data_IF_235325025426
#
_entry.id   IF_235325025426
#
_cell.length_a   1.000
_cell.length_b   1.000
_cell.length_c   1.000
_cell.angle_alpha   90.00
_cell.angle_beta   90.00
_cell.angle_gamma   90.00
#
_symmetry.space_group_name_H-M   'P 1'
#
loop_
_entity.id
_entity.type
_entity.pdbx_description
1 polymer ?
#
# COMPACT_ATOMS: atom_id res chain seq x y z
N UNK A 1 -3.18 -22.65 -48.23
CA UNK A 1 -3.65 -21.02 -47.91
C UNK A 1 -5.06 -21.12 -47.39
N UNK A 2 -5.28 -20.45 -46.55
CA UNK A 2 -6.84 -20.37 -45.77
C UNK A 2 -7.17 -21.47 -44.78
N UNK A 3 -6.83 -21.13 -43.93
CA UNK A 3 -7.73 -20.10 -42.60
C UNK A 3 -8.49 -20.82 -41.51
N UNK A 4 -8.40 -21.78 -40.70
CA UNK A 4 -9.03 -21.74 -39.83
C UNK A 4 -8.79 -22.22 -37.79
N UNK A 5 -7.83 -21.81 -37.86
CA UNK A 5 -7.40 -21.93 -36.16
C UNK A 5 -7.20 -20.91 -35.57
N UNK A 6 -7.95 -19.78 -35.65
CA UNK A 6 -8.14 -18.63 -34.88
C UNK A 6 -9.27 -18.94 -33.83
N UNK A 7 -8.89 -20.43 -33.28
CA UNK A 7 -10.00 -20.07 -32.08
C UNK A 7 -9.43 -19.27 -30.81
N UNK A 8 -9.57 -18.42 -30.94
CA UNK A 8 -9.84 -17.07 -30.21
C UNK A 8 -9.33 -17.72 -28.73
N UNK A 9 -7.88 -18.11 -28.61
CA UNK A 9 -7.86 -17.41 -26.64
C UNK A 9 -7.96 -16.48 -25.90
N UNK A 10 -9.26 -16.70 -25.50
CA UNK A 10 -9.31 -15.39 -24.76
C UNK A 10 -8.48 -15.70 -23.68
N UNK A 11 -7.62 -15.32 -23.76
CA UNK A 11 -6.62 -14.41 -22.35
C UNK A 11 -7.42 -14.04 -21.22
N UNK A 12 -7.55 -14.53 -20.25
CA UNK A 12 -8.48 -13.83 -19.27
C UNK A 12 -7.62 -12.32 -19.37
N UNK A 13 -8.04 -11.47 -19.90
CA UNK A 13 -7.16 -9.90 -19.20
C UNK A 13 -7.78 -10.17 -17.86
N UNK A 14 -6.87 -10.46 -17.13
CA UNK A 14 -7.00 -10.58 -15.59
C UNK A 14 -6.70 -9.16 -15.36
N UNK A 15 -7.59 -8.46 -14.99
CA UNK A 15 -8.31 -7.37 -14.53
C UNK A 15 -7.37 -6.64 -13.42
N UNK A 16 -6.80 -6.34 -13.64
CA UNK A 16 -5.44 -5.94 -12.41
C UNK A 16 -6.52 -4.86 -11.47
N UNK A 17 -7.44 -5.79 -10.80
CA UNK A 17 -8.11 -5.11 -10.01
C UNK A 17 -7.04 -4.55 -9.00
N UNK A 18 -7.54 -2.79 -10.09
CA UNK A 18 -6.51 -1.43 -9.39
C UNK A 18 -6.51 -1.63 -7.73
N UNK A 19 -5.92 -2.16 -6.98
CA UNK A 19 -6.07 -2.41 -5.56
C UNK A 19 -6.27 -0.95 -5.16
N UNK A 20 -7.41 -0.60 -4.66
CA UNK A 20 -7.86 0.59 -4.21
C UNK A 20 -6.39 1.72 -3.51
N UNK A 21 -5.90 2.70 -3.41
CA UNK A 21 -4.73 2.69 -3.31
C UNK A 21 -4.26 3.17 -1.93
N UNK A 22 -5.41 3.26 -0.82
CA UNK A 22 -5.99 2.95 0.14
C UNK A 22 -5.28 1.79 1.02
N UNK A 23 -5.95 0.63 0.66
CA UNK A 23 -5.83 -0.68 0.73
C UNK A 23 -4.26 -0.97 0.21
N UNK A 24 -3.85 -0.74 -0.91
CA UNK A 24 -2.39 -0.99 -0.63
C UNK A 24 -1.38 -0.66 0.13
N UNK A 25 -1.52 0.67 0.55
CA UNK A 25 -0.92 1.59 1.68
C UNK A 25 -1.33 0.76 3.05
N UNK A 26 -2.16 0.34 3.42
CA UNK A 26 -2.79 0.23 4.38
C UNK A 26 -1.79 -1.39 4.59
N UNK A 27 -2.03 -2.44 3.76
CA UNK A 27 -1.00 -3.30 3.89
C UNK A 27 0.62 -3.16 3.96
N UNK A 28 0.96 -1.76 3.14
CA UNK A 28 2.54 -1.52 3.08
C UNK A 28 2.79 -1.47 4.86
N UNK A 29 1.97 -0.48 5.58
CA UNK A 29 1.65 -0.10 6.71
C UNK A 29 2.21 -1.25 7.63
N UNK A 30 0.86 -2.08 7.58
CA UNK A 30 1.47 -3.60 8.40
C UNK A 30 2.28 -4.21 7.72
N UNK A 31 2.83 -4.39 7.24
CA UNK A 31 4.02 -4.89 6.63
C UNK A 31 5.25 -4.36 8.06
N UNK A 32 5.54 -3.51 7.16
CA UNK A 32 6.35 -2.92 8.28
C UNK A 32 6.36 -2.03 9.46
N UNK A 33 5.02 -2.22 10.26
CA UNK A 33 4.59 -2.16 11.65
C UNK A 33 5.54 -3.75 12.38
N UNK A 34 4.96 -5.32 11.31
CA UNK A 34 5.43 -6.86 11.68
C UNK A 34 7.16 -6.49 11.90
N UNK A 35 7.42 -6.04 10.43
CA UNK A 35 9.35 -5.83 10.42
C UNK A 35 9.43 -5.25 11.69
N UNK A 36 9.01 -4.00 11.93
CA UNK A 36 10.17 -3.39 12.97
C UNK A 36 9.43 -4.33 14.63
N UNK A 37 8.63 -4.83 14.67
CA UNK A 37 8.32 -5.24 15.96
C UNK A 37 9.33 -6.67 16.02
N UNK A 38 9.03 -7.20 14.55
CA UNK A 38 10.65 -8.82 14.62
C UNK A 38 11.95 -7.89 14.81
N UNK A 39 12.41 -6.48 14.69
CA UNK A 39 13.07 -6.32 15.03
C UNK A 39 13.70 -5.48 16.16
N UNK A 40 12.53 -5.15 16.77
CA UNK A 40 12.64 -4.74 17.85
C UNK A 40 12.92 -6.21 18.90
N UNK A 41 12.06 -7.10 18.54
CA UNK A 41 12.47 -8.35 19.19
C UNK A 41 14.48 -8.86 19.36
N UNK A 42 14.85 -8.68 17.64
CA UNK A 42 15.87 -8.96 17.97
C UNK A 42 16.86 -8.67 18.33
N UNK A 43 16.76 -7.46 19.07
CA UNK A 43 17.79 -5.67 19.01
C UNK A 43 17.61 -6.54 21.13
N UNK A 44 16.26 -7.01 21.33
CA UNK A 44 16.22 -7.42 22.28
C UNK A 44 16.61 -8.58 22.91
N UNK A 45 17.30 -9.34 21.81
CA UNK A 45 17.47 -10.69 22.34
C UNK A 45 19.09 -10.39 21.83
N UNK A 46 19.80 -9.29 21.88
CA UNK A 46 21.41 -9.08 21.80
C UNK A 46 21.43 -8.38 20.77
N UNK A 47 20.79 -8.22 19.59
CA UNK A 47 21.18 -7.66 17.90
C UNK A 47 21.18 -6.37 17.52
N UNK A 48 21.99 -5.75 18.87
CA UNK A 48 22.35 -4.25 18.55
C UNK A 48 22.53 -3.31 17.47
N UNK A 49 23.39 -4.54 16.44
CA UNK A 49 23.91 -4.05 15.17
C UNK A 49 22.49 -3.46 14.27
N UNK A 50 21.01 -4.09 14.69
CA UNK A 50 20.11 -3.80 13.89
C UNK A 50 19.67 -2.49 14.43
N UNK A 51 19.91 -1.92 15.11
CA UNK A 51 19.77 -0.59 15.90
C UNK A 51 19.83 0.62 14.35
N UNK A 52 20.04 0.93 13.45
CA UNK A 52 20.06 1.52 12.29
C UNK A 52 19.19 1.11 11.40
N UNK A 53 18.96 -0.11 11.65
CA UNK A 53 17.56 -0.74 10.45
C UNK A 53 16.26 -0.65 11.04
N UNK A 54 15.96 -0.55 12.58
CA UNK A 54 14.95 0.20 13.41
C UNK A 54 14.67 1.31 13.06
N UNK A 55 15.59 2.50 13.38
CA UNK A 55 15.62 3.46 12.95
C UNK A 55 14.90 3.90 11.39
N UNK A 56 15.22 3.14 10.44
CA UNK A 56 14.92 3.19 8.86
C UNK A 56 13.26 3.01 8.90
N UNK A 57 13.22 1.64 9.37
CA UNK A 57 11.13 1.41 9.52
C UNK A 57 10.81 2.47 10.45
N UNK A 58 11.26 3.21 11.24
CA UNK A 58 10.30 3.78 12.26
C UNK A 58 9.91 4.93 11.38
N UNK A 59 11.45 5.55 10.07
CA UNK A 59 10.97 6.92 9.32
C UNK A 59 10.11 6.45 8.36
N UNK A 60 10.38 5.00 7.86
CA UNK A 60 9.12 4.94 6.38
C UNK A 60 7.93 4.58 7.33
N UNK A 61 7.88 3.95 8.44
CA UNK A 61 6.22 3.80 8.80
C UNK A 61 5.61 5.49 9.44
N UNK A 62 6.89 6.60 9.65
CA UNK A 62 5.98 7.67 9.74
C UNK A 62 5.85 8.51 8.40
N UNK A 63 6.27 8.27 7.22
CA UNK A 63 6.26 8.35 5.84
C UNK A 63 5.11 7.82 5.45
N UNK A 64 4.75 6.66 6.01
CA UNK A 64 3.45 5.92 5.38
C UNK A 64 2.14 6.58 6.17
N UNK A 65 2.43 6.69 7.55
CA UNK A 65 0.94 7.09 8.09
C UNK A 65 0.56 9.02 7.87
N UNK A 66 2.26 9.47 7.52
CA UNK A 66 1.37 11.07 6.98
C UNK A 66 0.53 10.56 5.45
N UNK A 67 1.26 10.21 4.91
CA UNK A 67 0.87 9.71 3.22
C UNK A 67 -1.13 9.48 3.57
N UNK A 68 -0.78 8.43 4.59
CA UNK A 68 -2.55 8.21 4.57
C UNK A 68 -3.42 9.26 5.14
N UNK A 69 -2.73 10.07 5.95
CA UNK A 69 -3.23 11.40 6.17
C UNK A 69 -4.13 12.09 5.36
N UNK A 70 -3.16 12.05 3.93
CA UNK A 70 -3.25 13.31 3.16
C UNK A 70 -3.98 12.72 2.66
N UNK A 71 -3.50 11.39 1.75
CA UNK A 71 -4.96 11.01 1.24
C UNK A 71 -6.64 10.86 2.01
N UNK A 72 -6.65 10.51 3.03
CA UNK A 72 -7.81 10.35 3.93
C UNK A 72 -8.65 11.77 4.25
N UNK A 73 -7.72 13.68 4.05
CA UNK A 73 -8.01 14.64 4.09
C UNK A 73 -8.66 14.93 2.32
N UNK A 74 -7.83 14.98 1.36
CA UNK A 74 -7.76 14.74 0.14
C UNK A 74 -9.27 14.25 -0.40
N UNK A 75 -9.75 12.50 0.36
CA UNK A 75 -11.36 12.12 0.12
C UNK A 75 -11.98 12.54 0.54
N UNK A 76 -11.64 13.58 2.50
CA UNK A 76 -12.62 14.61 2.37
C UNK A 76 -13.26 15.66 1.95
N UNK A 77 -12.51 16.57 1.52
CA UNK A 77 -12.21 17.67 0.56
C UNK A 77 -12.93 17.57 -0.68
N UNK A 78 -12.86 16.07 -1.39
CA UNK A 78 -13.25 15.70 -2.66
C UNK A 78 -15.04 15.32 -2.55
N UNK A 79 -15.31 14.50 -1.14
CA UNK A 79 -16.58 14.07 -0.78
C UNK A 79 -17.30 15.12 -0.59
N UNK A 80 -16.65 16.89 0.16
CA UNK A 80 -17.19 17.66 0.73
C UNK A 80 -17.87 18.80 -0.45
N UNK A 81 -16.68 18.83 -1.75
CA UNK A 81 -16.68 19.85 -3.12
C UNK A 81 -18.03 18.91 -3.81
N UNK A 82 -17.78 17.28 -4.05
CA UNK A 82 -19.04 16.89 -4.42
C UNK A 82 -20.22 17.12 -3.91
N UNK A 83 -20.48 17.08 -3.18
CA UNK A 83 -21.52 17.76 -1.86
C UNK A 83 -22.37 18.93 -2.76
N UNK A 84 -21.53 20.17 -2.94
CA UNK A 84 -21.63 21.48 -2.75
C UNK A 84 -22.22 21.70 -4.23
N UNK A 85 -21.85 20.24 -5.02
CA UNK A 85 -21.64 20.64 -6.57
C UNK A 85 -23.63 20.05 -6.98
N UNK A 86 -24.18 19.26 -6.44
CA UNK A 86 -25.40 18.86 -6.61
C UNK A 86 -26.35 19.20 -5.94
N UNK A 87 -26.73 20.54 -5.37
CA UNK A 87 -27.47 21.17 -4.67
C UNK A 87 -27.39 22.74 -5.57
#
# INVERSE_FOLDING_TARGET
MSTRHAARAAAPETAHIRQNPTVSLQRKIDRVRHARAKIAQQITSGEEWMLPLLKRFNAELAQLEETQGLLLQATEIASHAALHRAA
#
